data_IF_463673577199
#
_entry.id   IF_463673577199
#
_cell.length_a   1.000
_cell.length_b   1.000
_cell.length_c   1.000
_cell.angle_alpha   90.00
_cell.angle_beta   90.00
_cell.angle_gamma   90.00
#
_symmetry.space_group_name_H-M   'P 1'
#
loop_
_entity.id
_entity.type
_entity.pdbx_description
1 polymer ?
#
# COMPACT_ATOMS: atom_id res chain seq x y z
N UNK A 1 6.21 13.42 20.64
CA UNK A 1 4.93 14.18 19.74
C UNK A 1 4.14 13.43 19.55
N UNK A 2 2.74 13.94 20.41
CA UNK A 2 1.31 13.12 19.80
C UNK A 2 0.80 13.84 18.96
N UNK A 3 1.05 12.94 17.62
CA UNK A 3 0.44 13.57 16.42
C UNK A 3 -1.16 13.22 16.68
N UNK A 4 -1.99 14.30 16.93
CA UNK A 4 -3.26 13.98 16.72
C UNK A 4 -4.02 14.30 15.22
N UNK A 5 -3.36 12.84 14.69
CA UNK A 5 -4.06 12.76 13.09
C UNK A 5 -5.71 12.44 13.55
N UNK A 6 -6.52 13.04 13.25
CA UNK A 6 -8.40 12.62 13.51
C UNK A 6 -8.48 11.50 13.31
N UNK A 7 -8.55 10.66 13.47
CA UNK A 7 -9.12 9.23 13.43
C UNK A 7 -9.59 8.88 11.69
N UNK A 8 -8.85 8.72 10.97
CA UNK A 8 -9.38 8.26 9.58
C UNK A 8 -10.07 7.12 10.28
N UNK A 9 -11.47 7.10 9.32
CA UNK A 9 -12.43 5.97 9.48
C UNK A 9 -11.74 5.35 8.84
N UNK A 10 -11.69 4.02 8.66
CA UNK A 10 -11.09 2.63 7.84
C UNK A 10 -12.05 2.71 6.74
N UNK A 11 -11.35 2.33 5.44
CA UNK A 11 -12.17 2.17 4.69
C UNK A 11 -12.07 4.27 3.78
N UNK A 12 -11.94 5.22 4.47
CA UNK A 12 -12.46 5.83 3.57
C UNK A 12 -11.39 6.55 2.41
N UNK A 13 -9.82 6.28 2.69
CA UNK A 13 -9.19 6.82 1.70
C UNK A 13 -8.63 5.05 0.62
N UNK A 14 -9.84 4.44 0.42
CA UNK A 14 -9.44 2.85 -0.22
C UNK A 14 -9.94 3.13 -1.86
N UNK A 15 -8.73 3.04 -2.41
CA UNK A 15 -9.04 2.93 -4.13
C UNK A 15 -8.77 1.36 -4.68
N UNK A 16 -9.02 1.24 -6.14
CA UNK A 16 -8.29 0.23 -6.55
C UNK A 16 -8.97 -0.85 -5.97
N UNK A 17 -9.81 -1.24 -5.00
CA UNK A 17 -10.63 -2.45 -4.36
C UNK A 17 -11.09 -3.20 -5.04
N UNK A 18 -10.67 -4.72 -4.61
CA UNK A 18 -10.94 -6.11 -5.23
C UNK A 18 -12.00 -6.42 -4.08
N UNK A 19 -13.70 -6.50 -4.52
CA UNK A 19 -14.56 -7.22 -3.69
C UNK A 19 -15.33 -8.21 -4.23
N UNK A 20 -16.07 -9.15 -3.64
CA UNK A 20 -17.06 -9.69 -4.39
C UNK A 20 -17.96 -9.05 -5.96
N UNK A 21 -18.49 -9.95 -6.57
CA UNK A 21 -19.35 -9.78 -7.41
C UNK A 21 -20.42 -9.58 -6.68
N UNK A 22 -21.14 -10.83 -6.69
CA UNK A 22 -22.02 -11.40 -5.72
C UNK A 22 -22.01 -12.12 -4.48
N UNK A 23 -22.98 -11.95 -3.66
CA UNK A 23 -22.86 -12.41 -2.28
C UNK A 23 -23.50 -11.11 -1.11
N UNK A 24 -23.64 -12.00 -0.14
CA UNK A 24 -23.72 -10.31 1.32
C UNK A 24 -22.19 -10.20 1.32
N UNK A 25 -22.02 -8.83 2.06
CA UNK A 25 -20.43 -7.99 2.16
C UNK A 25 -20.37 -7.17 0.86
N UNK A 26 -21.13 -6.38 -0.07
CA UNK A 26 -20.51 -5.61 -0.39
C UNK A 26 -20.74 -4.19 0.42
N UNK A 27 -19.36 -4.22 0.82
CA UNK A 27 -19.27 -2.69 1.71
C UNK A 27 -19.45 -1.59 0.69
N UNK A 28 -20.55 -0.92 1.11
CA UNK A 28 -20.26 0.58 0.86
C UNK A 28 -19.35 1.52 1.37
N UNK A 29 -17.79 1.70 0.56
CA UNK A 29 -17.01 2.32 1.11
C UNK A 29 -17.46 3.99 1.39
N UNK A 30 -17.48 4.49 2.78
CA UNK A 30 -18.16 5.02 3.73
C UNK A 30 -17.18 6.65 2.98
N UNK A 31 -18.00 7.95 3.14
CA UNK A 31 -17.63 9.11 2.41
C UNK A 31 -16.21 8.89 2.38
N UNK A 32 -15.33 9.14 0.98
CA UNK A 32 -13.88 9.21 0.34
C UNK A 32 -13.69 10.14 0.77
N UNK A 33 -12.39 10.18 1.81
CA UNK A 33 -11.74 11.74 1.73
C UNK A 33 -10.52 11.68 0.49
N UNK A 34 -9.90 13.25 0.28
CA UNK A 34 -9.10 12.88 -0.55
C UNK A 34 -7.80 12.87 -0.28
N UNK A 35 -6.83 13.42 -0.50
CA UNK A 35 -5.25 12.69 -0.21
C UNK A 35 -4.92 13.54 0.82
N UNK A 36 -4.43 13.06 2.07
CA UNK A 36 -3.34 13.48 3.29
C UNK A 36 -2.43 14.05 3.00
N UNK A 37 -2.19 15.10 2.95
CA UNK A 37 -1.13 16.03 3.53
C UNK A 37 -0.77 16.13 5.10
N UNK A 38 0.43 15.85 5.46
CA UNK A 38 0.64 16.62 6.57
C UNK A 38 2.57 17.13 6.34
N UNK A 39 2.05 18.66 7.07
CA UNK A 39 3.78 19.55 7.22
C UNK A 39 3.96 19.25 9.01
N UNK A 40 5.27 18.69 9.29
CA UNK A 40 5.37 19.63 10.84
C UNK A 40 4.53 18.17 11.63
N UNK A 41 3.88 17.61 10.91
CA UNK A 41 2.90 16.38 11.74
C UNK A 41 1.35 16.82 11.40
N UNK A 42 1.28 18.34 11.27
CA UNK A 42 -0.42 18.82 11.17
C UNK A 42 -1.15 18.43 9.66
N UNK A 43 -2.45 17.95 9.85
CA UNK A 43 -2.79 18.11 8.38
C UNK A 43 -2.94 19.47 8.10
N UNK A 44 -2.56 19.52 6.41
CA UNK A 44 -3.07 20.15 5.83
C UNK A 44 -4.04 20.53 5.06
N UNK A 45 -4.90 21.58 4.83
CA UNK A 45 -6.13 22.07 3.96
C UNK A 45 -5.78 22.35 2.77
N UNK A 46 -4.97 22.01 1.61
CA UNK A 46 -4.40 22.04 0.24
C UNK A 46 -4.35 20.97 -0.91
N UNK A 47 -4.99 20.78 -1.88
CA UNK A 47 -4.64 20.09 -3.03
C UNK A 47 -3.52 19.28 -3.09
N UNK A 48 -3.60 18.16 -3.33
CA UNK A 48 -2.39 16.97 -3.90
C UNK A 48 -1.66 17.55 -4.50
N UNK A 49 -2.18 18.04 -6.14
CA UNK A 49 -1.01 18.80 -6.56
C UNK A 49 0.06 19.71 -6.14
N UNK A 50 -0.94 20.61 -5.69
CA UNK A 50 0.13 21.71 -5.21
C UNK A 50 0.56 21.39 -4.10
N UNK A 51 0.68 20.29 -3.24
CA UNK A 51 1.80 19.91 -2.26
C UNK A 51 2.75 19.14 -2.90
N UNK A 52 2.88 18.21 -4.19
CA UNK A 52 3.62 17.55 -4.62
C UNK A 52 4.28 18.52 -5.67
N UNK A 53 4.08 19.80 -5.90
CA UNK A 53 4.64 20.78 -6.67
C UNK A 53 5.54 22.00 -5.87
N UNK A 54 5.33 21.96 -4.53
CA UNK A 54 6.14 22.63 -3.73
C UNK A 54 6.97 21.42 -2.85
N UNK A 55 7.06 19.88 -3.00
CA UNK A 55 7.68 19.21 -2.02
C UNK A 55 9.08 19.57 -2.80
N UNK A 56 10.27 18.82 -1.70
CA UNK A 56 11.40 18.88 -1.95
C UNK A 56 11.56 17.38 -1.97
N UNK A 57 13.28 17.17 -1.95
CA UNK A 57 13.92 15.99 -1.66
C UNK A 57 14.04 15.66 -0.34
N UNK A 58 13.48 16.13 0.54
CA UNK A 58 13.45 15.67 1.64
C UNK A 58 11.75 14.88 2.46
N UNK A 59 10.82 15.37 1.46
CA UNK A 59 9.50 14.96 1.22
C UNK A 59 9.15 13.37 0.94
N UNK A 60 8.12 12.83 1.93
CA UNK A 60 7.95 11.93 1.26
C UNK A 60 6.11 11.39 0.87
N UNK A 61 6.76 10.73 -0.57
CA UNK A 61 5.33 10.26 -0.82
C UNK A 61 4.72 8.83 -0.44
N UNK A 62 3.57 8.85 0.02
CA UNK A 62 3.29 7.21 0.20
C UNK A 62 2.09 6.67 -1.04
N UNK A 63 2.00 5.66 -1.92
CA UNK A 63 1.27 5.22 -2.36
C UNK A 63 1.67 3.71 -2.49
N UNK A 64 0.37 3.09 -2.13
CA UNK A 64 0.21 1.98 -1.88
C UNK A 64 0.03 1.12 -3.23
N UNK A 65 0.10 0.09 -3.68
CA UNK A 65 -0.33 -1.22 -4.87
C UNK A 65 -1.23 -2.25 -5.03
N UNK A 66 -1.34 -2.64 -5.56
CA UNK A 66 -2.56 -3.78 -5.98
C UNK A 66 -1.97 -5.04 -5.88
N UNK A 67 -0.55 -5.24 -6.30
CA UNK A 67 0.01 -6.61 -6.16
C UNK A 67 1.97 -6.08 -6.95
N UNK A 68 2.56 -6.74 -5.70
CA UNK A 68 3.99 -6.87 -5.72
C UNK A 68 4.76 -7.69 -6.12
N UNK A 69 5.91 -7.79 -6.83
CA UNK A 69 6.60 -8.55 -6.39
C UNK A 69 8.14 -8.14 -5.69
N UNK A 70 8.27 -8.95 -4.41
CA UNK A 70 9.18 -8.33 -3.32
C UNK A 70 10.43 -8.78 -3.98
N UNK A 71 10.62 -10.03 -4.33
CA UNK A 71 12.33 -10.50 -4.83
C UNK A 71 12.70 -9.68 -5.79
N UNK A 72 12.07 -8.86 -6.57
CA UNK A 72 12.47 -8.17 -7.57
C UNK A 72 11.95 -6.84 -7.47
N UNK A 73 11.68 -6.32 -5.96
CA UNK A 73 11.41 -5.11 -5.72
C UNK A 73 10.59 -4.18 -6.81
N UNK A 74 9.22 -4.85 -7.10
CA UNK A 74 8.49 -4.32 -8.13
C UNK A 74 6.84 -4.08 -7.37
N UNK A 75 6.47 -2.43 -7.80
CA UNK A 75 4.85 -2.81 -7.21
C UNK A 75 4.09 -2.33 -8.99
N UNK A 76 2.97 -2.53 -8.75
CA UNK A 76 2.06 -2.46 -9.63
C UNK A 76 0.73 -2.16 -9.34
N UNK A 77 -0.17 -0.82 -9.69
CA UNK A 77 -1.42 -0.49 -9.27
C UNK A 77 -2.47 -0.87 -10.57
N UNK A 78 -3.64 -1.06 -9.89
CA UNK A 78 -4.83 -0.78 -11.14
C UNK A 78 -4.84 0.48 -11.45
N UNK A 79 -4.89 1.37 -13.16
CA UNK A 79 -5.34 2.30 -13.73
C UNK A 79 -6.36 2.26 -14.27
N UNK A 80 -7.23 2.79 -13.63
CA UNK A 80 -8.99 2.96 -15.06
C UNK A 80 -9.06 4.84 -15.15
N UNK A 81 -8.72 5.25 -14.96
CA UNK A 81 -8.48 6.93 -14.99
C UNK A 81 -7.60 7.08 -16.64
N UNK A 82 -7.71 7.99 -17.36
CA UNK A 82 -7.34 8.81 -18.51
C UNK A 82 -6.04 8.80 -18.34
N UNK A 83 -6.43 10.01 -17.54
CA UNK A 83 -4.85 10.63 -16.25
C UNK A 83 -4.18 9.90 -15.75
N UNK A 84 -4.48 8.55 -15.47
CA UNK A 84 -3.35 7.90 -14.63
C UNK A 84 -3.91 8.24 -12.56
N UNK A 85 -4.42 8.59 -12.41
CA UNK A 85 -5.21 8.97 -10.95
C UNK A 85 -3.81 9.45 -10.53
N UNK A 86 -4.27 9.36 -9.07
CA UNK A 86 -3.23 9.83 -8.18
C UNK A 86 -1.81 9.29 -8.74
N UNK A 87 -1.65 8.07 -8.94
CA UNK A 87 -0.52 7.67 -9.77
C UNK A 87 0.14 8.75 -10.70
N UNK A 88 -0.29 8.91 -12.05
CA UNK A 88 -0.68 10.07 -13.30
C UNK A 88 0.47 11.34 -12.18
N UNK A 89 -0.44 11.74 -11.33
CA UNK A 89 -0.07 13.40 -10.34
C UNK A 89 1.19 13.22 -10.23
N UNK A 90 1.93 11.33 -9.32
CA UNK A 90 3.19 11.79 -8.73
C UNK A 90 4.38 11.32 -9.99
N UNK A 91 4.06 10.78 -10.98
CA UNK A 91 4.78 10.32 -11.89
C UNK A 91 5.39 11.80 -12.62
N UNK A 92 4.52 12.34 -13.14
CA UNK A 92 4.99 13.67 -13.35
C UNK A 92 5.77 14.44 -12.96
N UNK A 93 5.63 14.24 -11.26
CA UNK A 93 6.45 15.32 -10.60
C UNK A 93 7.69 14.79 -10.24
N UNK A 94 7.92 13.29 -10.22
CA UNK A 94 9.00 12.18 -9.75
C UNK A 94 9.61 12.84 -10.58
N UNK A 95 10.13 13.17 -11.78
CA UNK A 95 10.95 13.10 -13.30
C UNK A 95 11.87 14.28 -12.13
N UNK A 96 11.62 15.10 -11.42
CA UNK A 96 12.17 16.57 -10.70
C UNK A 96 13.09 15.79 -9.71
N UNK A 97 13.04 14.51 -8.89
CA UNK A 97 13.75 13.89 -8.02
C UNK A 97 13.17 15.11 -6.42
N UNK A 98 11.91 15.35 -7.13
CA UNK A 98 11.71 16.16 -5.98
C UNK A 98 11.02 15.63 -4.64
N UNK A 99 10.82 14.05 -4.42
CA UNK A 99 10.06 13.46 -3.44
C UNK A 99 10.66 11.99 -3.40
N UNK A 100 11.18 11.42 -2.31
CA UNK A 100 10.96 9.89 -2.18
C UNK A 100 9.55 9.48 -2.31
N UNK A 101 9.46 8.30 -2.85
CA UNK A 101 8.32 7.39 -2.80
C UNK A 101 8.30 6.24 -2.61
N UNK A 102 7.68 6.11 -1.76
CA UNK A 102 7.45 4.69 -0.68
C UNK A 102 5.92 4.26 -0.88
N UNK A 103 6.27 3.04 -1.03
CA UNK A 103 4.86 1.74 -1.24
C UNK A 103 4.74 1.29 0.39
N UNK A 104 3.87 1.81 1.20
CA UNK A 104 3.24 1.01 1.93
C UNK A 104 1.94 -0.39 1.15
N UNK A 105 2.68 -1.65 1.30
CA UNK A 105 1.65 -2.97 0.95
C UNK A 105 2.08 -3.83 1.93
N UNK A 106 0.80 -4.26 2.05
CA UNK A 106 0.92 -5.63 2.64
C UNK A 106 1.46 -6.95 1.64
N UNK A 107 2.59 -7.75 2.15
CA UNK A 107 2.64 -9.06 1.91
C UNK A 107 1.50 -10.42 1.13
N UNK A 108 -0.05 -10.03 1.54
CA UNK A 108 -0.71 -10.29 0.87
C UNK A 108 -0.59 -10.36 -0.69
N UNK A 109 -0.57 -9.00 -1.13
CA UNK A 109 -0.20 -8.78 -2.30
C UNK A 109 1.27 -9.11 -3.19
N UNK A 110 2.06 -9.95 -2.38
CA UNK A 110 3.07 -10.53 -2.91
C UNK A 110 2.86 -11.65 -4.31
N UNK A 111 3.74 -11.66 -5.26
CA UNK A 111 3.36 -12.72 -6.35
C UNK A 111 4.67 -12.58 -7.05
N UNK A 112 4.90 -14.07 -7.83
CA UNK A 112 6.24 -14.46 -8.19
C UNK A 112 6.65 -14.32 -9.51
N UNK A 113 5.48 -13.82 -10.58
CA UNK A 113 5.25 -13.32 -11.41
C UNK A 113 5.79 -11.67 -11.75
N UNK A 114 6.67 -11.92 -12.85
CA UNK A 114 7.50 -10.96 -13.54
C UNK A 114 6.49 -9.60 -14.02
N UNK A 115 6.28 -8.64 -13.08
CA UNK A 115 5.25 -7.22 -13.33
C UNK A 115 5.86 -6.54 -14.50
N UNK A 116 7.13 -6.47 -15.00
CA UNK A 116 7.29 -6.03 -16.50
C UNK A 116 6.65 -6.62 -17.41
N UNK A 117 6.39 -7.84 -17.42
CA UNK A 117 5.86 -8.64 -18.66
C UNK A 117 4.07 -8.41 -18.44
N UNK A 118 3.98 -8.27 -16.88
CA UNK A 118 2.44 -8.35 -17.50
C UNK A 118 1.74 -6.76 -17.76
N UNK A 119 2.35 -5.81 -17.42
CA UNK A 119 2.42 -4.41 -17.41
C UNK A 119 2.57 -4.48 -19.30
N UNK A 120 3.66 -5.25 -20.04
CA UNK A 120 3.96 -4.95 -21.30
C UNK A 120 2.84 -5.77 -22.00
N UNK A 121 2.15 -6.55 -21.72
CA UNK A 121 0.64 -7.34 -22.25
C UNK A 121 0.06 -6.45 -22.71
N UNK A 122 -0.38 -6.84 -24.45
CA UNK A 122 -1.84 -6.34 -24.90
C UNK A 122 -2.58 -6.51 -23.98
N UNK A 123 -3.41 -6.04 -23.47
CA UNK A 123 -4.67 -6.34 -22.26
C UNK A 123 -5.86 -6.62 -22.79
N UNK A 124 -5.55 -6.31 -24.21
CA UNK A 124 -6.75 -6.34 -25.61
C UNK A 124 -7.36 -7.86 -25.51
N UNK A 125 -6.33 -8.93 -24.90
CA UNK A 125 -6.71 -10.26 -25.60
C UNK A 125 -7.22 -11.05 -24.19
N UNK A 126 -7.54 -10.25 -23.00
CA UNK A 126 -7.42 -10.88 -21.45
C UNK A 126 -9.00 -10.74 -21.73
N UNK A 127 -9.46 -12.12 -21.26
CA UNK A 127 -10.68 -12.73 -20.82
C UNK A 127 -10.98 -12.33 -18.97
N UNK A 128 -12.25 -12.26 -19.32
CA UNK A 128 -12.90 -11.79 -17.89
C UNK A 128 -13.94 -12.48 -17.22
N UNK A 129 -14.41 -12.81 -16.28
CA UNK A 129 -15.42 -13.12 -15.50
C UNK A 129 -16.22 -11.56 -14.73
N UNK A 130 -17.67 -11.07 -15.05
CA UNK A 130 -17.69 -9.64 -14.89
C UNK A 130 -17.16 -8.61 -14.88
N UNK A 131 -16.14 -8.08 -14.45
CA UNK A 131 -15.29 -6.99 -14.94
C UNK A 131 -14.31 -6.70 -16.07
N UNK A 132 -14.30 -5.73 -16.25
CA UNK A 132 -13.05 -5.28 -17.37
C UNK A 132 -11.93 -5.52 -16.12
N UNK A 133 -10.67 -6.07 -17.24
CA UNK A 133 -9.61 -5.69 -16.63
C UNK A 133 -8.91 -4.71 -16.47
N UNK A 134 -8.68 -4.36 -15.13
CA UNK A 134 -7.60 -2.72 -15.13
C UNK A 134 -6.29 -2.91 -16.00
N UNK A 135 -6.41 -1.65 -16.53
CA UNK A 135 -4.70 -1.52 -16.55
C UNK A 135 -3.62 -1.76 -15.20
N UNK A 136 -2.22 -2.20 -15.60
CA UNK A 136 -1.62 -2.10 -14.45
C UNK A 136 -0.66 -1.53 -15.37
N UNK A 137 -0.39 -0.91 -13.63
CA UNK A 137 0.82 0.71 -13.79
C UNK A 137 1.86 0.42 -12.56
N UNK A 138 3.47 0.47 -13.46
CA UNK A 138 4.33 0.06 -12.60
C UNK A 138 4.24 1.58 -11.72
N UNK A 139 4.57 1.14 -9.92
CA UNK A 139 5.02 2.43 -9.22
C UNK A 139 6.94 2.31 -8.98
N UNK A 140 7.26 3.08 -9.26
CA UNK A 140 8.71 3.23 -9.25
C UNK A 140 8.93 4.09 -7.91
N UNK A 141 8.51 3.47 -6.79
CA UNK A 141 8.92 3.58 -5.19
C UNK A 141 9.59 2.37 -4.52
N UNK A 142 10.40 2.61 -3.45
CA UNK A 142 10.66 2.11 -2.71
C UNK A 142 9.88 1.23 -1.78
N UNK A 143 9.93 -0.31 -1.88
CA UNK A 143 8.58 -1.35 -1.12
C UNK A 143 9.14 -0.84 0.39
N UNK A 144 7.95 -0.92 1.37
CA UNK A 144 7.43 -1.06 2.57
C UNK A 144 6.39 -2.12 3.15
N UNK A 145 6.93 -3.15 3.36
CA UNK A 145 5.71 -4.53 3.76
C UNK A 145 6.28 -4.38 5.23
N UNK A 146 5.13 -5.56 5.71
CA UNK A 146 5.70 -5.52 7.40
C UNK A 146 6.88 -6.38 7.79
N UNK A 147 7.64 -6.94 6.69
CA UNK A 147 9.01 -6.83 6.70
C UNK A 147 9.86 -5.59 6.79
N UNK A 148 10.02 -4.73 6.22
CA UNK A 148 10.29 -3.58 6.56
C UNK A 148 9.54 -2.74 8.11
N UNK A 149 8.55 -2.74 7.95
CA UNK A 149 8.08 -2.13 9.23
C UNK A 149 8.50 -3.01 10.39
N UNK A 150 8.12 -4.20 10.67
CA UNK A 150 9.28 -5.04 11.91
C UNK A 150 10.30 -4.67 11.86
N UNK A 151 11.44 -4.54 10.93
CA UNK A 151 12.70 -4.15 10.55
C UNK A 151 13.48 -2.65 11.22
N UNK A 152 12.63 -1.51 11.27
CA UNK A 152 12.44 -0.29 11.52
C UNK A 152 12.53 -0.10 13.36
N UNK A 153 12.06 -1.31 13.42
CA UNK A 153 11.99 -1.41 15.61
C UNK A 153 13.26 -1.98 16.64
N UNK A 154 13.27 -3.12 15.35
CA UNK A 154 14.09 -4.52 15.87
C UNK A 154 15.53 -4.91 14.28
N UNK A 155 16.55 -5.20 15.04
CA UNK A 155 17.40 -6.20 14.29
C UNK A 155 17.38 -7.52 14.42
N UNK A 156 16.48 -7.91 13.38
CA UNK A 156 15.92 -9.08 12.99
C UNK A 156 15.46 -9.73 11.53
N UNK A 157 16.09 -10.73 11.28
CA UNK A 157 15.25 -11.43 9.94
C UNK A 157 13.82 -11.66 10.25
N UNK A 158 13.36 -11.06 9.07
CA UNK A 158 11.89 -11.57 9.13
C UNK A 158 11.57 -12.59 7.87
N UNK A 159 10.67 -12.93 7.94
CA UNK A 159 10.55 -14.21 6.44
C UNK A 159 9.08 -14.75 6.69
N UNK A 160 8.13 -14.30 5.59
CA UNK A 160 6.85 -14.76 5.11
C UNK A 160 6.93 -16.25 4.90
N UNK A 161 6.22 -16.85 6.06
CA UNK A 161 6.43 -18.45 5.62
C UNK A 161 4.51 -18.84 5.76
N UNK A 162 3.85 -17.96 5.64
CA UNK A 162 1.91 -18.30 5.36
C UNK A 162 1.38 -16.83 4.96
N UNK A 163 0.40 -17.04 3.80
CA UNK A 163 -0.62 -16.33 3.48
C UNK A 163 -2.04 -16.64 3.03
N UNK A 164 -3.11 -16.37 3.76
CA UNK A 164 -4.32 -16.40 3.10
C UNK A 164 -4.68 -16.72 4.93
N UNK A 165 -5.70 -16.23 5.46
CA UNK A 165 -6.78 -16.34 6.78
C UNK A 165 -7.90 -17.07 6.17
N UNK A 166 -8.61 -16.56 7.21
CA UNK A 166 -10.32 -17.20 7.23
C UNK A 166 -11.09 -16.12 8.25
N UNK A 167 -12.53 -15.97 8.21
CA UNK A 167 -13.62 -15.15 8.98
C UNK A 167 -12.97 -13.73 9.56
N UNK A 168 -12.49 -13.04 8.31
CA UNK A 168 -11.42 -11.72 8.54
C UNK A 168 -10.15 -11.76 8.45
N UNK A 169 -9.37 -12.74 8.41
CA UNK A 169 -8.13 -12.74 8.25
C UNK A 169 -7.53 -12.92 6.48
N UNK A 170 -8.80 -12.80 5.62
CA UNK A 170 -8.39 -13.31 4.29
C UNK A 170 -7.14 -13.07 3.75
N UNK A 171 -6.73 -11.89 3.69
CA UNK A 171 -5.65 -10.49 3.36
C UNK A 171 -4.69 -11.02 4.78
N UNK A 172 -4.59 -11.94 5.52
CA UNK A 172 -3.27 -12.24 6.07
C UNK A 172 -2.12 -12.83 5.97
N UNK A 173 -1.06 -12.57 6.62
CA UNK A 173 -0.07 -13.45 6.27
C UNK A 173 0.84 -13.66 7.97
N UNK A 174 1.69 -14.90 7.77
CA UNK A 174 2.50 -15.16 8.89
C UNK A 174 3.90 -15.03 8.77
N UNK A 175 4.62 -14.91 9.69
CA UNK A 175 5.71 -14.12 9.30
C UNK A 175 6.54 -14.66 10.77
N UNK A 176 7.59 -16.06 10.57
CA UNK A 176 8.62 -15.76 10.85
C UNK A 176 9.95 -14.74 11.38
N UNK A 177 10.29 -14.72 12.51
CA UNK A 177 10.91 -13.68 12.91
C UNK A 177 12.19 -14.49 13.58
N UNK A 178 12.91 -14.07 13.31
CA UNK A 178 14.48 -14.50 13.84
C UNK A 178 15.78 -13.69 14.01
N UNK A 179 16.72 -13.62 15.42
CA UNK A 179 17.04 -12.78 15.41
C UNK A 179 17.54 -13.22 17.38
N UNK A 180 18.65 -12.19 17.53
CA UNK A 180 19.19 -12.02 19.24
C UNK A 180 17.31 -12.32 19.84
N UNK A 181 17.48 -12.47 21.03
CA UNK A 181 16.40 -12.57 22.06
C UNK A 181 15.69 -11.71 22.48
N UNK A 182 16.44 -10.12 22.75
CA UNK A 182 16.18 -8.62 22.91
C UNK A 182 15.48 -8.12 21.96
N UNK A 183 16.11 -8.65 20.25
CA UNK A 183 15.91 -7.96 19.04
C UNK A 183 14.36 -8.53 19.05
N UNK A 184 14.11 -10.03 19.15
CA UNK A 184 12.86 -10.55 18.76
C UNK A 184 11.86 -10.23 19.67
N UNK A 185 12.45 -9.95 21.03
CA UNK A 185 11.39 -9.48 22.30
C UNK A 185 10.93 -7.85 21.69
N UNK A 186 11.34 -7.02 21.39
CA UNK A 186 11.03 -5.68 20.49
C UNK A 186 10.52 -5.94 19.84
N UNK A 187 10.60 -6.79 19.00
CA UNK A 187 9.71 -6.73 17.68
C UNK A 187 7.93 -7.13 18.28
N UNK A 188 8.35 -8.48 18.85
CA UNK A 188 6.81 -9.11 19.27
C UNK A 188 6.33 -7.69 20.14
N UNK A 189 6.61 -6.96 21.07
CA UNK A 189 6.35 -6.18 22.01
C UNK A 189 5.36 -4.72 20.93
N UNK A 190 6.01 -4.65 20.20
CA UNK A 190 5.40 -3.32 19.19
C UNK A 190 4.14 -4.33 18.32
N UNK A 191 4.45 -5.33 17.53
CA UNK A 191 3.35 -5.99 17.06
C UNK A 191 1.81 -6.53 17.83
N UNK A 192 2.32 -6.96 19.22
CA UNK A 192 0.99 -7.13 20.21
C UNK A 192 0.49 -5.40 20.45
N UNK A 193 0.60 -4.66 20.37
CA UNK A 193 0.06 -3.48 20.69
C UNK A 193 -0.45 -2.77 19.15
N UNK A 194 -0.28 -2.97 17.93
CA UNK A 194 -1.46 -2.63 16.90
C UNK A 194 -1.90 -3.64 17.07
N UNK A 195 -2.15 -5.53 16.91
CA UNK A 195 -2.90 -6.32 16.69
C UNK A 195 -4.42 -6.39 17.38
N UNK A 196 -5.69 -5.99 17.09
CA UNK A 196 -6.77 -6.49 17.27
C UNK A 196 -7.35 -4.46 16.55
N UNK A 197 -6.86 -4.31 15.60
CA UNK A 197 -7.22 -3.26 14.54
C UNK A 197 -8.45 -3.23 14.40
N UNK A 198 -10.11 -2.78 14.53
CA UNK A 198 -10.74 -2.68 14.12
C UNK A 198 -11.07 -3.80 12.60
N UNK A 199 -11.94 -4.66 12.23
CA UNK A 199 -12.05 -5.24 10.98
C UNK A 199 -12.39 -3.55 9.69
N UNK A 200 -12.58 -3.77 8.88
CA UNK A 200 -12.73 -3.29 7.64
C UNK A 200 -14.40 -2.95 7.67
N UNK A 201 -15.44 -2.74 8.17
CA UNK A 201 -16.48 -2.75 8.15
C UNK A 201 -17.05 -1.35 7.69
#
# INVERSE_FOLDING_TARGET
MNVSIKIIVPGSFVTGRISPTKGEGLTKVKKRIPEIILQNGKRQEMAFTEALDAASDFDIVFKGANIINYSRNKATVFTGSPTGGTLGHILRRMKSDKFRLIVPVGLEKNSSTDLLQLVNKPQRKFRTIGKKIPKLRLVPGELFTEIEAIRQFADVEVTQIGSGGIAGAEGAVVLAIRGEEDEVHKALKIIKKVQGEPAFK
#
